data_IF_766804805527
#
_entry.id   IF_766804805527
#
_cell.length_a   1.000
_cell.length_b   1.000
_cell.length_c   1.000
_cell.angle_alpha   90.00
_cell.angle_beta   90.00
_cell.angle_gamma   90.00
#
_symmetry.space_group_name_H-M   'P 1'
#
loop_
_entity.id
_entity.type
_entity.pdbx_description
1 polymer ?
#
# COMPACT_ATOMS: atom_id res chain seq x y z
N UNK A 1 -4.04 -26.17 12.77
CA UNK A 1 -5.18 -26.10 12.70
C UNK A 1 -5.75 -26.50 11.36
N UNK A 2 -6.79 -26.77 10.84
CA UNK A 2 -6.92 -27.07 9.68
C UNK A 2 -7.76 -25.85 9.41
N UNK A 3 -7.64 -25.58 7.79
CA UNK A 3 -8.15 -24.52 7.04
C UNK A 3 -9.69 -24.03 7.50
N UNK A 4 -10.74 -25.36 7.80
CA UNK A 4 -11.61 -24.73 7.99
C UNK A 4 -12.46 -24.77 9.00
N UNK A 5 -11.58 -25.03 9.97
CA UNK A 5 -11.45 -24.45 11.56
C UNK A 5 -10.85 -23.65 11.85
N UNK A 6 -10.03 -23.01 10.97
CA UNK A 6 -9.84 -21.54 11.16
C UNK A 6 -11.15 -20.67 10.73
N UNK A 7 -11.65 -20.85 9.78
CA UNK A 7 -12.55 -19.67 8.77
C UNK A 7 -13.77 -20.05 9.96
N UNK A 8 -14.06 -20.91 10.31
CA UNK A 8 -15.09 -21.28 11.40
C UNK A 8 -14.81 -20.68 12.82
N UNK A 9 -13.96 -20.39 13.30
CA UNK A 9 -13.37 -20.10 14.85
C UNK A 9 -13.11 -18.21 14.03
N UNK A 10 -12.81 -17.64 13.11
CA UNK A 10 -12.60 -16.32 12.57
C UNK A 10 -13.93 -15.83 12.71
N UNK A 11 -15.00 -16.47 12.38
CA UNK A 11 -16.63 -16.43 12.55
C UNK A 11 -17.22 -16.31 13.82
N UNK A 12 -16.46 -16.41 15.03
CA UNK A 12 -17.12 -16.39 16.33
C UNK A 12 -16.78 -15.08 17.01
N UNK A 13 -18.10 -14.76 17.77
CA UNK A 13 -18.22 -13.15 18.12
C UNK A 13 -17.90 -13.13 19.52
N UNK A 14 -16.87 -14.26 19.66
CA UNK A 14 -16.98 -14.23 21.52
C UNK A 14 -15.28 -14.27 21.79
N UNK A 15 -14.38 -14.04 20.60
CA UNK A 15 -13.02 -14.32 21.35
C UNK A 15 -12.19 -13.17 21.63
N UNK A 16 -11.58 -13.59 22.66
CA UNK A 16 -10.99 -11.97 23.34
C UNK A 16 -9.90 -11.27 22.27
N UNK A 17 -9.30 -10.41 22.42
CA UNK A 17 -8.37 -9.49 21.23
C UNK A 17 -7.15 -10.68 20.94
N UNK A 18 -6.34 -11.18 22.40
CA UNK A 18 -5.43 -12.09 22.19
C UNK A 18 -5.54 -13.54 21.18
N UNK A 19 -7.14 -13.95 21.61
CA UNK A 19 -7.46 -15.37 20.43
C UNK A 19 -7.11 -15.13 19.23
N UNK A 20 -7.91 -13.64 19.21
CA UNK A 20 -8.06 -13.01 17.63
C UNK A 20 -6.46 -13.20 16.87
N UNK A 21 -6.00 -12.34 17.39
CA UNK A 21 -4.72 -12.06 17.24
C UNK A 21 -3.56 -13.76 16.96
N UNK A 22 -3.86 -14.21 17.68
CA UNK A 22 -2.96 -15.79 17.40
C UNK A 22 -3.64 -16.56 16.14
N UNK A 23 -5.61 -16.52 16.09
CA UNK A 23 -5.86 -17.25 14.82
C UNK A 23 -5.42 -16.13 13.75
N UNK A 24 -5.61 -14.86 13.73
CA UNK A 24 -5.48 -14.21 12.41
C UNK A 24 -3.67 -14.56 11.74
N UNK A 25 -2.71 -14.81 13.06
CA UNK A 25 -1.38 -14.77 12.76
C UNK A 25 -1.10 -16.26 12.05
N UNK A 26 -1.81 -17.32 12.64
CA UNK A 26 -2.60 -18.83 11.87
C UNK A 26 -2.91 -18.69 10.62
N UNK A 27 -3.46 -17.72 10.32
CA UNK A 27 -4.23 -17.17 9.09
C UNK A 27 -3.11 -17.21 8.29
N UNK A 28 -1.66 -16.71 8.06
CA UNK A 28 -0.47 -16.50 7.48
C UNK A 28 -0.70 -17.94 6.63
N UNK A 29 -1.29 -19.28 7.06
CA UNK A 29 -0.66 -19.79 6.54
C UNK A 29 -1.39 -20.59 5.25
N UNK A 30 -2.43 -20.04 4.75
CA UNK A 30 -3.64 -20.51 3.93
C UNK A 30 -3.81 -18.85 3.01
N UNK A 31 -2.61 -18.91 2.01
CA UNK A 31 -2.88 -17.52 0.97
C UNK A 31 -4.18 -18.01 -0.38
N UNK A 32 -5.53 -18.17 0.56
CA UNK A 32 -6.69 -17.88 -0.71
C UNK A 32 -7.65 -16.99 -0.15
N UNK A 33 -8.23 -17.03 -1.25
CA UNK A 33 -9.15 -15.73 -0.97
C UNK A 33 -10.79 -15.67 -0.02
N UNK A 34 -10.82 -17.08 0.46
CA UNK A 34 -11.89 -16.85 1.32
C UNK A 34 -11.15 -16.65 2.81
N UNK A 35 -10.25 -16.59 3.13
CA UNK A 35 -8.74 -16.33 4.00
C UNK A 35 -8.74 -15.22 4.10
N UNK A 36 -8.33 -14.70 2.97
CA UNK A 36 -8.16 -13.13 2.66
C UNK A 36 -9.48 -12.23 3.37
N UNK A 37 -10.61 -12.74 2.91
CA UNK A 37 -12.28 -12.28 2.69
C UNK A 37 -11.93 -12.39 4.39
N UNK A 38 -12.03 -13.36 5.15
CA UNK A 38 -12.01 -13.81 6.59
C UNK A 38 -11.17 -12.76 7.48
N UNK A 39 -10.23 -12.47 7.20
CA UNK A 39 -9.33 -11.58 7.43
C UNK A 39 -9.12 -10.33 7.40
N UNK A 40 -9.74 -9.97 6.38
CA UNK A 40 -10.32 -8.38 6.17
C UNK A 40 -11.32 -8.03 6.71
N UNK A 41 -12.16 -9.28 7.45
CA UNK A 41 -13.06 -8.33 8.00
C UNK A 41 -12.92 -7.53 9.89
N UNK A 42 -11.65 -8.42 9.94
CA UNK A 42 -10.96 -7.46 11.44
C UNK A 42 -9.83 -6.42 10.99
N UNK A 43 -10.19 -5.84 9.59
CA UNK A 43 -9.24 -4.37 9.30
C UNK A 43 -9.95 -3.20 9.82
N UNK A 44 -11.26 -3.39 10.43
CA UNK A 44 -11.87 -2.18 11.54
C UNK A 44 -12.24 -2.80 12.73
N UNK A 45 -11.59 -3.76 13.22
CA UNK A 45 -11.67 -3.92 15.09
C UNK A 45 -11.34 -2.96 15.87
N UNK A 46 -11.90 -3.13 16.78
CA UNK A 46 -12.13 -1.82 17.69
C UNK A 46 -10.68 -1.91 18.52
N UNK A 47 -10.26 -3.02 18.73
CA UNK A 47 -8.82 -3.27 19.29
C UNK A 47 -8.00 -3.27 17.91
N UNK A 48 -6.78 -2.03 18.43
CA UNK A 48 -5.92 -1.50 17.34
C UNK A 48 -4.23 -2.79 17.36
N UNK A 49 -4.16 -3.78 17.90
CA UNK A 49 -3.33 -4.85 17.94
C UNK A 49 -3.95 -6.05 16.72
N UNK A 50 -5.55 -6.09 17.14
CA UNK A 50 -6.44 -6.80 16.22
C UNK A 50 -6.13 -6.47 14.97
N UNK A 51 -6.43 -4.72 14.75
CA UNK A 51 -6.26 -4.14 13.23
C UNK A 51 -4.90 -4.50 12.93
N UNK A 52 -4.10 -4.19 13.79
CA UNK A 52 -2.40 -3.98 13.19
C UNK A 52 -1.86 -5.21 12.92
N UNK A 53 -2.52 -6.40 13.38
CA UNK A 53 -2.29 -8.35 13.36
C UNK A 53 -3.19 -8.21 11.77
N UNK A 54 -4.67 -8.16 11.58
CA UNK A 54 -5.20 -8.20 10.61
C UNK A 54 -4.29 -7.95 9.28
N UNK A 55 -3.76 -6.33 9.18
CA UNK A 55 -2.76 -6.24 7.97
C UNK A 55 -1.67 -6.48 7.98
N UNK A 56 -1.07 -7.07 9.29
CA UNK A 56 0.28 -7.84 8.62
C UNK A 56 -0.22 -9.48 7.47
N UNK A 57 -1.29 -10.00 8.37
CA UNK A 57 -1.93 -11.20 7.81
C UNK A 57 -1.79 -10.62 6.47
N UNK A 58 -3.03 -10.00 6.31
CA UNK A 58 -3.25 -9.77 4.66
C UNK A 58 -1.93 -9.73 3.70
N UNK A 59 -0.75 -8.79 4.25
CA UNK A 59 0.40 -8.43 3.12
C UNK A 59 1.03 -9.79 3.15
N UNK A 60 0.62 -10.66 4.17
CA UNK A 60 1.29 -12.24 4.15
C UNK A 60 0.08 -13.54 2.86
N UNK A 61 -0.68 -13.27 3.29
CA UNK A 61 -1.89 -13.64 2.03
C UNK A 61 -2.21 -12.94 0.83
N UNK A 62 -1.87 -12.21 0.54
CA UNK A 62 -2.19 -11.25 -0.23
C UNK A 62 -3.34 -11.71 -1.23
N UNK A 63 -4.53 -11.56 -1.64
CA UNK A 63 -5.09 -12.35 -2.37
C UNK A 63 -5.78 -10.96 -3.41
N UNK A 64 -6.09 -10.96 -4.84
CA UNK A 64 -6.83 -9.54 -6.29
C UNK A 64 -8.24 -9.72 -5.76
N UNK A 65 -9.14 -10.81 -5.30
CA UNK A 65 -10.39 -10.58 -4.94
C UNK A 65 -10.73 -9.94 -3.64
N UNK A 66 -9.80 -9.51 -3.18
CA UNK A 66 -10.07 -8.46 -1.63
C UNK A 66 -9.76 -6.41 -2.49
N UNK A 67 -9.79 -6.80 -3.50
CA UNK A 67 -8.83 -5.12 -4.24
C UNK A 67 -10.69 -4.32 -4.34
N UNK A 68 -11.75 -5.09 -4.35
CA UNK A 68 -12.80 -3.81 -4.21
C UNK A 68 -13.02 -3.34 -2.74
N UNK A 69 -12.97 -4.45 -1.78
CA UNK A 69 -12.88 -4.10 0.02
C UNK A 69 -11.76 -3.28 0.32
N UNK A 70 -10.69 -3.27 -0.51
CA UNK A 70 -9.44 -2.49 0.16
C UNK A 70 -9.82 -0.85 -0.77
N UNK A 71 -10.27 -0.57 -1.76
CA UNK A 71 -10.69 0.52 -2.54
C UNK A 71 -11.80 0.95 -1.31
N UNK A 72 -12.40 0.37 -0.79
CA UNK A 72 -13.96 0.75 -0.14
C UNK A 72 -13.41 1.20 1.09
N UNK A 73 -12.52 0.21 1.77
CA UNK A 73 -11.84 0.18 2.90
C UNK A 73 -10.78 2.02 2.81
N UNK A 74 -10.31 2.76 1.50
CA UNK A 74 -9.53 3.62 1.73
C UNK A 74 -10.56 4.84 1.29
N UNK A 75 -11.65 4.80 1.14
CA UNK A 75 -12.48 5.90 0.99
C UNK A 75 -13.12 6.45 2.58
N UNK A 76 -13.53 5.56 3.29
CA UNK A 76 -14.17 5.59 4.43
C UNK A 76 -13.15 5.60 5.71
N UNK A 77 -11.54 4.76 5.56
CA UNK A 77 -10.69 5.13 6.57
C UNK A 77 -9.82 6.74 6.73
N UNK A 78 -9.71 6.99 8.24
CA UNK A 78 -9.40 8.19 8.50
C UNK A 78 -7.76 8.20 9.27
N UNK A 79 -7.68 7.10 9.82
CA UNK A 79 -6.27 7.11 10.48
C UNK A 79 -5.46 6.79 9.45
N UNK A 80 -4.90 7.33 9.11
CA UNK A 80 -3.27 8.18 8.38
C UNK A 80 -2.46 6.70 8.31
N UNK A 81 -2.28 5.68 9.62
CA UNK A 81 -1.45 4.61 10.00
C UNK A 81 -2.43 3.08 9.18
N UNK A 82 -3.67 3.24 9.07
CA UNK A 82 -4.31 2.24 8.86
C UNK A 82 -4.66 2.32 7.27
N UNK A 83 -4.39 3.83 6.64
CA UNK A 83 -4.65 3.94 5.44
C UNK A 83 -3.32 4.06 4.77
N UNK A 84 -1.95 3.81 5.16
CA UNK A 84 -0.59 3.50 4.61
C UNK A 84 -0.67 1.79 5.00
N UNK A 85 -1.29 1.43 5.99
CA UNK A 85 -1.35 -0.01 6.26
C UNK A 85 -2.17 -0.75 4.71
N UNK A 86 -3.33 -0.08 4.49
CA UNK A 86 -4.04 -0.64 3.28
C UNK A 86 -2.95 -0.37 2.00
N UNK A 87 -2.25 0.46 1.48
CA UNK A 87 -1.58 1.22 0.76
C UNK A 87 -0.34 -0.04 0.39
N UNK A 88 -0.09 -0.71 1.74
CA UNK A 88 1.01 -1.41 1.85
C UNK A 88 0.46 -2.66 1.35
N UNK A 89 -0.85 -3.24 1.53
CA UNK A 89 -1.29 -4.95 0.97
C UNK A 89 -1.35 -4.50 -0.41
N UNK A 90 -2.07 -2.93 -1.00
CA UNK A 90 -1.85 -2.97 -2.59
C UNK A 90 -0.46 -3.46 -2.77
N UNK A 91 0.69 -2.72 -2.65
CA UNK A 91 1.85 -3.16 -2.84
C UNK A 91 2.23 -4.81 -2.64
N UNK A 92 2.01 -5.22 -1.71
CA UNK A 92 2.09 -6.97 -1.54
C UNK A 92 1.11 -7.84 -2.59
N UNK A 93 0.12 -7.23 -3.18
CA UNK A 93 -0.51 -7.48 -4.13
C UNK A 93 0.04 -7.57 -5.55
N UNK A 94 0.25 -6.33 -6.01
CA UNK A 94 1.33 -5.64 -7.22
C UNK A 94 0.30 -6.34 -8.17
N UNK A 95 -1.25 -6.35 -8.01
CA UNK A 95 -1.75 -6.33 -9.48
C UNK A 95 -2.30 -5.05 -9.73
N UNK A 96 -2.00 -4.85 -11.74
CA UNK A 96 -1.88 -3.47 -12.26
C UNK A 96 -3.48 -3.53 -12.22
N UNK A 97 -4.51 -4.11 -12.14
CA UNK A 97 -6.14 -4.02 -12.29
C UNK A 97 -6.27 -2.59 -10.95
N UNK A 98 -5.49 -2.41 -9.71
CA UNK A 98 -5.72 -1.59 -8.89
C UNK A 98 -4.71 -0.21 -9.05
N UNK A 99 -4.17 -0.38 -10.01
CA UNK A 99 -3.56 1.05 -10.28
C UNK A 99 -4.47 2.28 -10.34
N UNK A 100 -5.53 2.34 -11.87
CA UNK A 100 -6.36 3.01 -12.19
C UNK A 100 -7.24 3.23 -11.09
N UNK A 101 -7.88 2.52 -10.25
CA UNK A 101 -8.65 3.24 -9.02
C UNK A 101 -7.90 3.86 -7.79
N UNK A 102 -6.36 3.16 -7.74
CA UNK A 102 -6.05 4.14 -6.69
C UNK A 102 -5.57 5.39 -7.34
N UNK A 103 -5.62 5.75 -8.53
CA UNK A 103 -5.17 7.12 -9.39
C UNK A 103 -6.31 8.06 -8.69
N UNK A 104 -7.48 7.71 -8.42
CA UNK A 104 -8.75 8.67 -8.09
C UNK A 104 -8.72 9.28 -6.63
N UNK A 105 -7.68 8.50 -5.66
CA UNK A 105 -7.01 9.11 -4.27
C UNK A 105 -6.17 10.27 -4.55
N UNK A 106 -5.59 10.47 -5.48
CA UNK A 106 -4.49 11.62 -5.97
C UNK A 106 -5.18 13.00 -5.37
N UNK A 107 -6.15 12.96 -5.53
CA UNK A 107 -6.92 14.28 -4.83
C UNK A 107 -6.93 14.57 -2.84
N UNK A 108 -6.42 13.65 -2.26
CA UNK A 108 -6.61 13.51 -0.82
C UNK A 108 -5.69 14.96 -0.14
N UNK A 109 -6.56 14.92 0.67
CA UNK A 109 -5.90 16.14 1.67
C UNK A 109 -4.34 15.79 2.67
N UNK A 110 -4.47 14.67 2.86
CA UNK A 110 -3.20 14.42 3.45
C UNK A 110 -1.89 13.90 2.79
N UNK A 111 -0.61 14.57 2.75
CA UNK A 111 0.30 14.98 2.06
C UNK A 111 1.11 13.03 2.47
N UNK A 112 1.09 12.71 3.33
CA UNK A 112 1.74 11.68 4.26
C UNK A 112 0.74 10.21 3.21
N UNK A 113 -0.62 10.24 3.44
CA UNK A 113 -1.08 8.98 2.95
C UNK A 113 -0.87 9.49 0.98
N UNK A 114 -0.81 10.67 0.28
CA UNK A 114 -0.83 10.97 -1.33
C UNK A 114 0.71 10.68 -1.53
N UNK A 115 1.80 10.96 -0.37
CA UNK A 115 3.19 10.10 -0.63
C UNK A 115 3.04 8.71 -0.99
N UNK A 116 2.25 8.01 -0.16
CA UNK A 116 2.44 6.65 0.17
C UNK A 116 1.93 5.92 -1.07
N UNK A 117 0.56 6.77 -1.29
CA UNK A 117 -0.24 6.02 -2.77
C UNK A 117 0.71 6.48 -3.93
N UNK A 118 1.34 7.68 -4.61
CA UNK A 118 2.57 7.40 -5.02
C UNK A 118 3.47 6.61 -5.29
N UNK A 119 4.36 6.06 -4.23
CA UNK A 119 5.13 4.92 -4.01
C UNK A 119 4.37 3.73 -4.30
N UNK A 120 3.26 3.66 -3.58
CA UNK A 120 2.64 2.46 -4.26
C UNK A 120 2.05 2.06 -5.55
N UNK A 121 1.63 3.23 -6.66
CA UNK A 121 1.12 3.34 -7.47
C UNK A 121 2.59 2.73 -8.15
N UNK A 122 3.88 3.04 -7.94
CA UNK A 122 4.48 3.10 -8.67
C UNK A 122 5.23 1.21 -8.61
N UNK A 123 5.23 1.05 -7.19
CA UNK A 123 5.94 -0.27 -6.87
C UNK A 123 5.03 -1.33 -7.52
N UNK A 124 3.09 -1.20 -7.73
CA UNK A 124 2.89 -1.87 -9.01
C UNK A 124 3.55 -1.72 -10.28
N UNK A 125 3.09 -0.87 -10.93
CA UNK A 125 3.90 -0.35 -11.91
C UNK A 125 3.21 -0.95 -12.85
N UNK A 126 3.98 -0.95 -14.07
CA UNK A 126 3.23 -0.92 -15.34
C UNK A 126 2.91 0.24 -15.89
N UNK A 127 2.66 0.32 -17.23
CA UNK A 127 2.45 1.42 -18.45
C UNK A 127 1.15 3.00 -17.59
N UNK A 128 0.44 2.16 -17.47
CA UNK A 128 -0.68 3.34 -16.57
C UNK A 128 0.22 3.70 -15.53
N UNK A 129 0.42 2.98 -14.61
CA UNK A 129 1.29 3.96 -13.51
C UNK A 129 2.06 5.09 -13.92
N UNK A 130 3.24 4.59 -15.00
CA UNK A 130 4.02 5.38 -15.43
C UNK A 130 3.37 6.32 -15.92
N UNK A 131 2.39 6.35 -16.48
CA UNK A 131 1.56 7.33 -17.66
C UNK A 131 1.00 8.75 -16.18
N UNK A 132 0.51 8.05 -15.34
CA UNK A 132 -0.26 8.42 -13.83
C UNK A 132 1.14 9.39 -13.48
N UNK A 133 1.97 8.99 -12.95
CA UNK A 133 3.36 9.47 -12.62
C UNK A 133 3.67 10.47 -12.62
N UNK A 134 4.01 10.53 -14.18
CA UNK A 134 4.48 11.76 -15.03
C UNK A 134 3.35 12.42 -14.73
N UNK A 135 2.03 12.39 -15.15
CA UNK A 135 1.19 13.42 -15.46
C UNK A 135 0.98 14.15 -13.95
N UNK A 136 1.14 13.77 -13.19
CA UNK A 136 1.51 14.06 -11.93
C UNK A 136 2.15 14.78 -11.38
N UNK A 137 3.62 14.36 -11.33
CA UNK A 137 4.67 15.25 -11.06
C UNK A 137 5.08 16.46 -11.37
N UNK A 138 4.22 16.70 -13.32
CA UNK A 138 4.50 17.60 -14.03
C UNK A 138 3.31 19.08 -13.87
N UNK A 139 2.70 18.22 -12.77
CA UNK A 139 1.84 19.12 -12.20
C UNK A 139 1.77 20.14 -11.12
N UNK A 140 1.27 21.27 -10.73
CA UNK A 140 1.32 21.64 -9.66
C UNK A 140 1.27 20.62 -8.53
N UNK A 141 0.09 19.67 -8.61
CA UNK A 141 -0.12 19.01 -7.42
C UNK A 141 0.93 18.06 -7.01
N UNK A 142 2.03 17.48 -7.93
CA UNK A 142 3.11 16.81 -8.26
C UNK A 142 3.65 17.39 -6.80
N UNK A 143 4.04 18.78 -6.55
CA UNK A 143 4.71 19.41 -5.69
C UNK A 143 4.75 18.88 -4.45
N UNK A 144 3.67 18.40 -3.72
CA UNK A 144 2.74 17.58 -2.54
C UNK A 144 4.33 16.64 -2.30
N UNK A 145 5.01 15.78 -3.16
CA UNK A 145 5.74 14.87 -2.85
C UNK A 145 6.83 15.40 -3.58
N UNK A 146 8.07 15.00 -2.64
CA UNK A 146 9.37 15.04 -3.28
C UNK A 146 9.81 14.58 -4.76
N UNK A 147 10.64 15.34 -5.47
CA UNK A 147 10.48 14.34 -6.76
C UNK A 147 11.39 13.48 -7.43
N UNK A 148 12.26 13.24 -5.87
CA UNK A 148 13.10 11.82 -5.71
C UNK A 148 12.32 10.92 -5.72
N UNK A 149 11.24 10.68 -4.94
CA UNK A 149 9.82 9.53 -4.49
C UNK A 149 9.29 9.60 -5.75
N UNK A 150 8.99 10.77 -6.52
CA UNK A 150 8.08 10.55 -7.71
C UNK A 150 9.10 9.73 -8.96
N UNK A 151 10.47 10.03 -9.01
CA UNK A 151 11.37 9.50 -9.58
C UNK A 151 11.44 8.24 -9.46
N UNK A 152 11.41 7.48 -8.23
CA UNK A 152 12.07 6.54 -8.01
C UNK A 152 10.64 5.52 -7.99
N UNK A 153 9.56 5.85 -7.73
CA UNK A 153 8.27 5.32 -8.34
C UNK A 153 8.17 5.50 -9.67
N UNK A 154 8.10 5.97 -10.77
CA UNK A 154 8.42 5.65 -12.32
C UNK A 154 9.40 4.99 -12.27
N UNK A 155 10.58 4.69 -11.78
CA UNK A 155 11.62 4.00 -11.97
C UNK A 155 11.17 3.00 -11.78
N UNK A 156 10.62 2.24 -10.87
CA UNK A 156 9.89 0.82 -10.42
C UNK A 156 9.48 0.77 -11.32
N UNK A 157 8.26 1.33 -11.75
CA UNK A 157 6.74 0.95 -12.34
C UNK A 157 7.50 0.77 -14.59
N UNK A 158 8.39 1.77 -14.69
CA UNK A 158 9.32 0.90 -15.85
C UNK A 158 9.82 -0.19 -15.96
N UNK A 159 10.15 -0.89 -14.65
CA UNK A 159 10.92 -2.29 -14.33
C UNK A 159 9.87 -2.96 -14.95
N UNK A 160 8.72 -2.94 -14.77
CA UNK A 160 7.95 -3.76 -15.56
C UNK A 160 7.09 -3.64 -16.93
N UNK A 161 7.97 -2.44 -17.27
CA UNK A 161 7.48 -2.05 -18.98
C UNK A 161 8.37 -2.41 -20.40
N UNK A 162 8.52 -3.39 -21.13
CA UNK A 162 9.84 -3.61 -21.87
C UNK A 162 10.35 -2.56 -22.48
N UNK A 163 9.21 -2.14 -22.90
CA UNK A 163 9.98 -0.57 -23.83
C UNK A 163 9.60 0.72 -23.23
N UNK A 164 9.93 0.80 -22.18
CA UNK A 164 9.90 1.89 -21.07
C UNK A 164 10.61 3.25 -21.81
N UNK A 165 11.97 2.97 -22.02
CA UNK A 165 12.59 4.43 -22.92
C UNK A 165 11.81 5.07 -23.94
N UNK A 166 10.79 4.03 -24.57
CA UNK A 166 10.26 4.64 -25.99
C UNK A 166 8.59 4.93 -25.31
N UNK A 167 8.10 4.45 -24.56
CA UNK A 167 6.92 5.16 -23.56
C UNK A 167 6.94 6.59 -22.75
N UNK A 168 8.55 6.70 -22.61
CA UNK A 168 8.71 8.11 -21.94
C UNK A 168 8.79 9.08 -22.93
N UNK A 169 9.72 8.63 -24.28
CA UNK A 169 9.44 9.25 -25.41
C UNK A 169 8.52 9.84 -25.88
N UNK A 170 7.36 9.09 -25.87
CA UNK A 170 6.15 9.38 -26.56
C UNK A 170 5.73 9.97 -25.85
N UNK A 171 5.36 10.35 -24.48
CA UNK A 171 4.78 10.94 -23.43
C UNK A 171 5.11 12.35 -23.43
N UNK A 172 6.72 12.79 -23.73
CA UNK A 172 7.57 13.74 -23.41
C UNK A 172 6.91 14.39 -24.69
N UNK A 173 6.99 13.85 -25.89
CA UNK A 173 6.50 14.36 -27.08
C UNK A 173 5.08 14.93 -27.18
N UNK A 174 3.77 14.17 -26.89
CA UNK A 174 2.98 14.79 -26.54
C UNK A 174 2.63 15.85 -25.29
N UNK A 175 3.33 16.14 -24.01
CA UNK A 175 3.51 17.17 -23.29
C UNK A 175 4.41 17.73 -22.87
N UNK A 176 4.96 18.77 -23.43
CA UNK A 176 5.83 19.59 -22.31
C UNK A 176 6.49 20.00 -21.43
N UNK A 177 5.40 20.01 -20.28
CA UNK A 177 5.65 19.66 -18.92
C UNK A 177 6.25 18.71 -18.38
N UNK A 178 5.46 17.26 -19.45
CA UNK A 178 6.50 15.92 -19.37
C UNK A 178 7.85 16.03 -19.41
N UNK A 179 7.76 16.67 -20.95
CA UNK A 179 9.56 17.07 -20.88
C UNK A 179 10.37 17.83 -20.34
N UNK A 180 10.08 19.15 -19.68
CA UNK A 180 10.74 19.64 -19.02
C UNK A 180 10.88 18.90 -17.52
N UNK A 181 10.04 18.26 -17.09
CA UNK A 181 10.11 17.45 -15.84
C UNK A 181 11.03 16.26 -15.91
N UNK A 182 11.21 15.31 -17.05
CA UNK A 182 11.83 14.81 -17.00
C UNK A 182 13.75 14.88 -17.39
N UNK A 183 13.41 16.13 -17.78
CA UNK A 183 15.54 16.90 -17.84
C UNK A 183 15.67 16.93 -16.67
N UNK A 184 15.41 17.42 -15.18
CA UNK A 184 15.51 17.01 -13.82
C UNK A 184 14.91 16.14 -12.92
N UNK A 185 14.25 14.99 -13.43
CA UNK A 185 13.76 14.36 -12.80
C UNK A 185 14.82 12.85 -12.35
N UNK A 186 15.43 12.77 -11.47
CA UNK A 186 15.82 10.93 -11.08
C UNK A 186 15.60 9.92 -11.36
N UNK A 187 14.86 9.68 -12.41
CA UNK A 187 14.43 8.07 -12.64
C UNK A 187 15.99 7.36 -11.97
N UNK A 188 15.57 6.23 -11.08
CA UNK A 188 16.64 5.39 -10.56
C UNK A 188 15.79 3.85 -10.83
N UNK A 189 16.69 3.44 -12.13
CA UNK A 189 15.93 1.77 -11.53
C UNK A 189 16.85 0.92 -10.78
N UNK A 190 16.83 -0.42 -10.18
CA UNK A 190 16.80 -1.66 -9.98
C UNK A 190 17.83 -1.85 -8.92
N UNK A 191 18.02 -0.41 -8.11
CA UNK A 191 18.53 -0.03 -6.87
C UNK A 191 17.46 -0.72 -5.92
N UNK A 192 18.04 -0.99 -4.77
CA UNK A 192 17.11 -0.92 -3.26
C UNK A 192 16.40 0.43 -3.36
N UNK A 193 15.54 -0.02 -3.25
CA UNK A 193 14.11 1.10 -2.74
C UNK A 193 14.63 1.89 -1.99
N UNK A 194 14.72 3.07 -1.85
CA UNK A 194 14.87 4.04 -0.94
C UNK A 194 14.25 4.39 0.03
N UNK A 195 12.71 5.15 -0.25
CA UNK A 195 11.66 4.96 0.19
C UNK A 195 10.68 4.03 0.15
N UNK A 196 9.49 3.67 0.44
CA UNK A 196 8.71 3.14 1.29
C UNK A 196 7.41 3.74 1.17
N UNK A 197 5.94 2.80 1.36
CA UNK A 197 4.55 3.42 1.26
C UNK A 197 5.11 4.42 2.96
N UNK A 198 5.28 4.71 3.81
CA UNK A 198 5.93 4.81 5.48
C UNK A 198 6.64 6.02 5.29
N UNK A 199 6.82 6.94 6.09
CA UNK A 199 7.41 8.18 5.74
C UNK A 199 8.55 7.88 6.59
N UNK A 200 8.69 7.50 7.45
CA UNK A 200 9.91 6.97 8.22
C UNK A 200 10.34 5.17 9.00
N UNK A 201 11.30 5.29 8.57
CA UNK A 201 11.91 3.32 9.19
C UNK A 201 11.40 3.31 10.62
N UNK A 202 11.06 4.24 11.47
CA UNK A 202 10.57 3.92 12.83
C UNK A 202 8.90 4.28 12.86
N UNK A 203 8.62 4.67 11.94
CA UNK A 203 6.84 5.01 11.89
C UNK A 203 6.09 4.46 12.40
N UNK A 204 5.61 2.89 12.56
CA UNK A 204 5.19 2.42 13.59
C UNK A 204 5.64 2.33 15.44
N UNK A 205 6.54 2.59 14.93
CA UNK A 205 6.97 2.81 16.86
C UNK A 205 6.26 4.19 17.06
N UNK A 206 6.64 5.22 16.57
CA UNK A 206 6.12 6.45 16.68
C UNK A 206 4.66 6.39 16.86
N UNK A 207 4.13 5.78 16.31
CA UNK A 207 2.50 5.28 16.17
C UNK A 207 2.11 4.48 17.29
N UNK A 208 2.68 3.29 17.33
CA UNK A 208 1.97 2.84 18.94
C UNK A 208 2.56 3.29 20.48
N UNK A 209 3.65 4.12 20.28
CA UNK A 209 3.85 4.97 21.20
C UNK A 209 3.06 6.42 21.63
N UNK A 210 2.70 6.72 19.97
CA UNK A 210 1.29 7.73 20.15
C UNK A 210 0.25 7.28 21.19
N UNK A 211 0.09 6.09 20.78
CA UNK A 211 -1.40 5.25 21.37
C UNK A 211 -0.86 4.63 22.82
N UNK A 212 0.15 5.16 23.41
CA UNK A 212 0.45 4.99 24.94
C UNK A 212 0.49 3.42 25.22
N UNK A 213 1.36 2.22 24.08
CA UNK A 213 1.07 1.18 23.76
C UNK A 213 2.84 0.96 23.90
N UNK A 214 3.59 -0.29 25.04
CA UNK A 214 4.83 -0.35 25.15
C UNK A 214 5.58 -1.41 23.92
N UNK A 215 6.71 -0.84 23.30
CA UNK A 215 7.30 -0.99 22.30
C UNK A 215 7.28 -2.68 22.32
N UNK A 216 8.01 -3.00 23.35
CA UNK A 216 8.10 -4.41 23.51
C UNK A 216 6.73 -5.37 23.11
N UNK A 217 5.35 -5.10 23.53
CA UNK A 217 4.00 -5.38 23.22
C UNK A 217 3.80 -5.26 21.67
N UNK A 218 3.74 -4.49 21.39
CA UNK A 218 3.88 -4.01 19.54
C UNK A 218 5.00 -4.40 19.01
N UNK A 219 5.94 -5.04 19.60
CA UNK A 219 7.06 -5.72 18.50
C UNK A 219 7.02 -7.29 19.03
N UNK A 220 6.33 -7.66 19.33
CA UNK A 220 5.27 -9.23 19.46
C UNK A 220 4.51 -9.16 18.38
N UNK A 221 3.87 -8.18 17.77
CA UNK A 221 2.89 -8.12 16.29
C UNK A 221 3.67 -8.28 14.89
N UNK A 222 4.62 -7.65 14.85
CA UNK A 222 5.85 -7.77 13.78
C UNK A 222 6.36 -9.42 13.90
#
# INVERSE_FOLDING_TARGET
MERQDLLERLQQSNLSPSELIELLREAAQYPDEEVCRAVFSFVRHPDYLVRTRAFITLNQIAHPGIIPDLLEYLREEKDEEFRLRCLEVFHSLGDPAAVKPLTGFIHDQDPIFIRGLVWTIGSIGGEEAVRFLLEYGSSPAGRLVKREIVGEAIGMALEKVPQGQKLLQELAAQNMRIARYLDWLPIRGREKARFSVYPAPDYFRQCAKARGLDYREYKKLL
#
